data_IF_150650951963
#
_entry.id   IF_150650951963
#
_cell.length_a   1.000
_cell.length_b   1.000
_cell.length_c   1.000
_cell.angle_alpha   90.00
_cell.angle_beta   90.00
_cell.angle_gamma   90.00
#
_symmetry.space_group_name_H-M   'P 1'
#
loop_
_entity.id
_entity.type
_entity.pdbx_description
1 polymer ?
#
# COMPACT_ATOMS: atom_id res chain seq x y z
N UNK A 1 12.29 19.29 -11.62
CA UNK A 1 12.90 18.37 -10.70
C UNK A 1 12.03 17.84 -10.71
N UNK A 2 11.94 16.06 -10.79
CA UNK A 2 11.16 15.37 -10.13
C UNK A 2 11.07 15.11 -8.62
N UNK A 3 10.29 15.63 -7.79
CA UNK A 3 10.43 15.71 -6.65
C UNK A 3 10.05 14.47 -6.08
N UNK A 4 10.83 13.86 -5.35
CA UNK A 4 10.98 12.38 -4.89
C UNK A 4 10.51 12.26 -3.13
N UNK A 5 9.38 11.78 -3.84
CA UNK A 5 8.75 11.66 -2.87
C UNK A 5 8.75 10.02 -1.85
N UNK A 6 9.10 10.13 -0.91
CA UNK A 6 8.68 8.60 0.23
C UNK A 6 7.28 8.38 0.51
N UNK A 7 6.87 7.67 0.00
CA UNK A 7 5.67 7.13 0.60
C UNK A 7 5.71 6.14 2.04
N UNK A 8 5.67 6.26 3.05
CA UNK A 8 5.62 6.00 4.59
C UNK A 8 4.21 5.10 5.26
N UNK A 9 4.14 3.74 5.17
CA UNK A 9 2.73 3.22 5.62
C UNK A 9 2.69 2.54 6.94
N UNK A 10 1.92 3.12 7.93
CA UNK A 10 2.32 2.55 9.51
C UNK A 10 0.83 1.70 9.69
N UNK A 11 0.98 0.92 10.70
CA UNK A 11 -0.53 0.62 11.03
C UNK A 11 -1.05 1.51 11.80
N UNK A 12 -2.76 1.99 11.95
CA UNK A 12 -3.60 3.12 12.00
C UNK A 12 -3.69 2.64 14.09
N UNK A 13 -1.99 2.76 14.63
CA UNK A 13 -2.64 2.31 15.92
C UNK A 13 -0.95 3.07 16.38
N UNK A 14 -0.87 4.45 17.84
CA UNK A 14 0.28 4.65 18.02
C UNK A 14 1.50 3.31 18.73
N UNK A 15 1.25 1.85 19.18
CA UNK A 15 1.85 1.55 19.81
C UNK A 15 2.75 0.66 18.36
N UNK A 16 2.28 0.20 17.06
CA UNK A 16 3.03 -0.31 16.09
C UNK A 16 3.40 0.55 15.21
N UNK A 17 2.93 2.11 15.34
CA UNK A 17 3.33 2.68 14.36
C UNK A 17 4.59 3.00 13.89
N UNK A 18 5.75 2.73 14.83
CA UNK A 18 7.20 1.82 13.77
C UNK A 18 7.43 0.95 13.41
N UNK A 19 6.62 -0.22 12.95
CA UNK A 19 6.24 -0.69 12.04
C UNK A 19 5.59 -0.42 10.30
N UNK A 20 6.80 0.35 10.13
CA UNK A 20 6.86 1.09 8.68
C UNK A 20 7.07 0.43 7.30
N UNK A 21 6.23 0.47 6.28
CA UNK A 21 6.81 0.11 4.72
C UNK A 21 6.69 1.08 4.25
N UNK A 22 7.82 1.29 3.20
CA UNK A 22 8.35 2.40 2.88
C UNK A 22 8.25 1.79 1.41
N UNK A 23 7.79 2.73 0.52
CA UNK A 23 8.16 2.46 -1.10
C UNK A 23 7.90 3.98 -1.62
N UNK A 24 8.26 4.28 -2.97
CA UNK A 24 8.51 5.20 -3.49
C UNK A 24 7.06 5.78 -3.58
N UNK A 25 6.59 7.00 -4.43
CA UNK A 25 5.25 7.53 -5.14
C UNK A 25 5.33 6.39 -6.18
N UNK A 26 5.97 6.45 -7.44
CA UNK A 26 5.74 5.38 -8.27
C UNK A 26 5.18 4.51 -8.01
N UNK A 27 6.10 3.65 -6.71
CA UNK A 27 5.27 2.18 -6.62
C UNK A 27 3.81 2.75 -6.00
N UNK A 28 3.85 3.58 -5.20
CA UNK A 28 2.35 3.72 -4.38
C UNK A 28 1.31 3.80 -5.50
N UNK A 29 1.20 4.83 -6.51
CA UNK A 29 0.42 4.85 -7.39
C UNK A 29 0.38 4.02 -8.46
N UNK A 30 1.13 2.87 -8.71
CA UNK A 30 0.90 1.72 -9.03
C UNK A 30 0.03 1.25 -8.68
N UNK A 31 0.30 0.68 -7.04
CA UNK A 31 -0.81 0.36 -6.10
C UNK A 31 -1.67 0.22 -6.41
N UNK A 32 -2.12 1.93 -6.35
CA UNK A 32 -3.47 2.30 -6.22
C UNK A 32 -4.15 2.17 -7.87
N UNK A 33 -3.28 2.14 -8.85
CA UNK A 33 -3.99 1.84 -9.99
C UNK A 33 -4.42 0.64 -10.54
N UNK A 34 -3.48 -0.23 -10.20
CA UNK A 34 -3.70 -1.71 -9.94
C UNK A 34 -4.91 -1.94 -9.21
N UNK A 35 -5.26 -1.81 -8.05
CA UNK A 35 -6.29 -2.06 -7.08
C UNK A 35 -7.39 -1.52 -7.89
N UNK A 36 -7.59 0.30 -8.53
CA UNK A 36 -8.89 0.34 -9.17
C UNK A 36 -8.88 -0.61 -10.55
N UNK A 37 -8.14 -0.71 -10.93
CA UNK A 37 -8.38 -0.99 -11.96
C UNK A 37 -8.86 -2.63 -12.41
N UNK A 38 -8.58 -3.36 -10.90
CA UNK A 38 -9.24 -4.83 -10.49
C UNK A 38 -10.90 -4.67 -10.11
N UNK A 39 -11.46 -3.25 -9.74
CA UNK A 39 -12.78 -2.54 -9.58
C UNK A 39 -12.80 -2.29 -8.22
N UNK A 40 -12.23 -2.25 -7.12
CA UNK A 40 -11.73 -1.57 -6.00
C UNK A 40 -11.42 -0.27 -5.76
N UNK A 41 -12.18 0.50 -5.31
CA UNK A 41 -12.04 2.08 -5.52
C UNK A 41 -12.13 2.66 -3.71
N UNK A 42 -10.77 2.27 -2.94
CA UNK A 42 -11.20 2.42 -1.46
C UNK A 42 -10.80 3.85 -1.12
N UNK A 43 -11.55 4.42 -0.28
CA UNK A 43 -11.09 5.73 0.25
C UNK A 43 -9.86 5.95 1.11
N UNK A 44 -8.70 6.33 0.27
CA UNK A 44 -7.45 6.61 0.98
C UNK A 44 -6.87 7.95 1.29
N UNK A 45 -8.27 8.94 1.83
CA UNK A 45 -7.90 10.18 2.44
C UNK A 45 -7.02 9.83 4.05
N UNK A 46 -6.23 9.89 3.75
CA UNK A 46 -4.59 9.88 5.03
C UNK A 46 -4.03 8.36 5.34
N UNK A 47 -5.03 7.18 4.50
CA UNK A 47 -5.00 6.14 5.11
C UNK A 47 -5.93 5.07 4.34
N UNK A 48 -6.31 3.85 4.75
CA UNK A 48 -7.00 2.91 4.56
C UNK A 48 -7.61 2.64 5.81
N UNK A 49 -9.21 2.41 5.99
CA UNK A 49 -9.10 1.60 7.27
C UNK A 49 -9.58 0.04 7.22
N UNK A 50 -9.91 0.03 8.48
CA UNK A 50 -9.37 -2.14 8.81
C UNK A 50 -10.21 -2.85 7.99
N UNK A 51 -11.21 -2.10 7.11
CA UNK A 51 -12.11 -2.85 6.49
C UNK A 51 -11.51 -2.72 5.11
N UNK A 52 -11.26 -1.89 4.50
CA UNK A 52 -10.57 -1.62 3.32
C UNK A 52 -9.05 -2.50 2.72
N UNK A 53 -8.15 -2.40 4.14
CA UNK A 53 -6.89 -2.71 3.79
C UNK A 53 -7.09 -4.30 3.59
N UNK A 54 -7.94 -5.63 3.74
CA UNK A 54 -8.02 -6.85 3.23
C UNK A 54 -8.35 -6.63 2.35
N UNK A 55 -9.59 -5.89 1.36
CA UNK A 55 -10.05 -6.16 0.30
C UNK A 55 -8.98 -5.71 -0.56
N UNK A 56 -8.24 -4.42 -0.24
CA UNK A 56 -6.96 -3.97 -1.09
C UNK A 56 -5.90 -4.55 -1.46
N UNK A 57 -5.77 -5.66 0.16
CA UNK A 57 -4.73 -6.58 -0.38
C UNK A 57 -4.92 -7.29 -1.12
N UNK A 58 -6.04 -7.75 -0.84
CA UNK A 58 -6.47 -9.16 -1.97
C UNK A 58 -6.78 -8.80 -3.47
N UNK A 59 -7.03 -7.13 -3.81
CA UNK A 59 -7.38 -6.62 -5.42
C UNK A 59 -6.07 -6.33 -5.86
N UNK A 60 -4.74 -5.90 -4.96
CA UNK A 60 -3.49 -5.49 -5.13
C UNK A 60 -3.10 -6.90 -5.75
N UNK A 61 -3.12 -8.18 -4.82
CA UNK A 61 -2.35 -9.55 -4.82
C UNK A 61 -2.80 -10.13 -6.44
N UNK A 62 -3.98 -9.63 -6.95
CA UNK A 62 -4.55 -10.50 -8.31
C UNK A 62 -4.60 -9.67 -8.92
N UNK A 63 -4.00 -8.42 -8.94
CA UNK A 63 -3.51 -7.49 -9.97
C UNK A 63 -2.33 -7.60 -10.35
N UNK A 64 -1.36 -7.97 -9.63
CA UNK A 64 -0.13 -8.39 -9.38
C UNK A 64 -0.11 -9.78 -10.78
N UNK A 65 -0.82 -10.92 -10.17
CA UNK A 65 -0.73 -11.97 -10.89
C UNK A 65 -1.21 -11.98 -12.07
N UNK A 66 -2.10 -10.80 -12.40
CA UNK A 66 -2.64 -10.48 -13.92
C UNK A 66 -2.13 -9.53 -14.90
N UNK A 67 -1.15 -8.82 -14.32
CA UNK A 67 -0.43 -7.73 -15.24
C UNK A 67 0.76 -7.95 -15.36
N UNK A 68 1.01 -7.62 -16.31
CA UNK A 68 2.63 -7.68 -16.39
C UNK A 68 3.08 -6.18 -16.16
N UNK A 69 3.48 -6.27 -14.58
CA UNK A 69 4.56 -5.17 -13.97
C UNK A 69 5.81 -5.53 -14.36
N UNK A 70 7.13 -4.56 -13.92
CA UNK A 70 8.00 -4.30 -13.98
C UNK A 70 8.87 -5.26 -12.70
N UNK A 71 10.00 -6.35 -12.80
CA UNK A 71 10.05 -6.85 -11.49
C UNK A 71 10.94 -6.57 -10.44
N UNK A 72 11.42 -5.00 -10.68
CA UNK A 72 11.88 -4.41 -9.42
C UNK A 72 10.32 -3.87 -9.14
N UNK A 73 9.11 -3.19 -9.36
CA UNK A 73 8.36 -2.59 -8.99
C UNK A 73 7.02 -4.12 -8.35
N UNK A 74 7.18 -5.52 -8.79
CA UNK A 74 6.36 -6.23 -8.69
C UNK A 74 6.96 -6.77 -6.82
N UNK A 75 8.28 -6.89 -6.82
CA UNK A 75 8.99 -7.29 -5.65
C UNK A 75 8.36 -6.46 -4.83
N UNK A 76 8.58 -5.03 -4.57
CA UNK A 76 8.08 -3.87 -3.71
C UNK A 76 6.50 -4.02 -3.34
N UNK A 77 5.38 -4.43 -4.27
CA UNK A 77 4.61 -4.82 -4.21
C UNK A 77 3.94 -5.33 -3.85
N UNK A 78 5.01 -6.96 -3.91
CA UNK A 78 4.40 -8.41 -3.14
C UNK A 78 4.82 -7.85 -1.56
N UNK A 79 5.95 -7.28 -1.51
CA UNK A 79 6.21 -7.08 0.34
C UNK A 79 5.08 -5.91 0.57
N UNK A 80 4.76 -5.13 0.15
CA UNK A 80 3.55 -4.27 0.23
C UNK A 80 2.18 -5.46 0.53
N UNK A 81 1.74 -6.31 -0.18
CA UNK A 81 0.78 -7.34 0.35
C UNK A 81 1.23 -8.05 1.49
N UNK A 82 2.00 -8.54 1.65
CA UNK A 82 2.64 -9.85 2.77
C UNK A 82 2.50 -7.98 4.14
N UNK A 83 3.06 -7.06 3.82
CA UNK A 83 2.58 -5.89 5.18
C UNK A 83 1.18 -5.71 5.34
N UNK A 84 0.00 -5.83 4.30
CA UNK A 84 -1.02 -5.66 4.88
C UNK A 84 -2.30 -6.71 5.32
N UNK A 85 -0.82 -8.05 5.16
CA UNK A 85 -1.68 -9.27 5.33
C UNK A 85 -1.39 -9.58 6.98
N UNK A 86 -0.35 -8.41 7.37
CA UNK A 86 -0.28 -8.60 8.78
C UNK A 86 -1.37 -8.47 10.00
N UNK A 87 -1.37 -8.62 11.22
CA UNK A 87 -2.20 -8.86 12.09
C UNK A 87 -2.84 -7.08 12.63
N UNK A 88 -1.60 -6.39 13.02
CA UNK A 88 -1.21 -5.03 13.69
C UNK A 88 -2.04 -4.10 12.54
N UNK A 89 -2.18 -4.43 10.93
CA UNK A 89 -2.28 -3.57 9.98
C UNK A 89 -4.09 -3.89 9.38
N UNK A 90 -4.45 -5.57 9.69
CA UNK A 90 -5.28 -6.19 9.14
C UNK A 90 -6.74 -5.45 9.99
N UNK A 91 -6.19 -5.36 11.39
CA UNK A 91 -7.50 -5.39 12.62
C UNK A 91 -7.40 -3.76 13.06
N UNK A 92 -6.44 -3.06 12.44
CA UNK A 92 -6.52 -1.26 13.01
C UNK A 92 -6.80 -0.48 11.40
N UNK A 93 -6.77 -1.17 10.28
CA UNK A 93 -5.85 -0.25 9.21
C UNK A 93 -4.74 0.41 9.15
N UNK A 94 -4.64 1.09 7.86
CA UNK A 94 -2.78 2.01 7.89
C UNK A 94 -3.41 3.20 8.21
N UNK A 95 -2.28 3.99 8.23
CA UNK A 95 -1.93 5.59 7.71
C UNK A 95 -0.91 5.64 6.77
N UNK A 96 -0.95 6.80 6.13
CA UNK A 96 -0.27 7.26 4.57
C UNK A 96 0.35 8.17 5.35
N UNK A 97 1.96 8.47 5.25
CA UNK A 97 2.90 9.70 5.34
C UNK A 97 3.27 9.46 4.37
N UNK A 98 3.59 11.05 3.60
CA UNK A 98 4.22 11.44 2.37
C UNK A 98 5.28 12.34 2.39
N UNK A 99 6.73 12.25 2.32
CA UNK A 99 8.20 12.75 3.06
C UNK A 99 8.63 12.89 2.28
N UNK A 100 9.39 14.38 2.58
CA UNK A 100 10.03 14.35 1.22
C UNK A 100 11.32 14.36 1.22
N UNK A 101 11.85 14.06 0.33
CA UNK A 101 13.40 13.21 0.04
C UNK A 101 14.41 14.59 -0.77
#
# INVERSE_FOLDING_TARGET
MKENHEVRLSPNTFDDRHKVFKLGEPEFRLAVSLVEKSGFRPNMLGGLDRRDVGPFAQHLRRALDAERVDESARRVLEGLVEFLATDHVRSRGLTIHRVWR
#
